data_IF_432112212619
#
_entry.id   IF_432112212619
#
_cell.length_a   1.000
_cell.length_b   1.000
_cell.length_c   1.000
_cell.angle_alpha   90.00
_cell.angle_beta   90.00
_cell.angle_gamma   90.00
#
_symmetry.space_group_name_H-M   'P 1'
#
loop_
_entity.id
_entity.type
_entity.pdbx_description
1 polymer ?
#
# COMPACT_ATOMS: atom_id res chain seq x y z
N UNK A 1 13.94 -31.62 1.54
CA UNK A 1 14.19 -30.48 2.43
C UNK A 1 13.51 -29.35 1.54
N UNK A 2 12.65 -29.31 1.03
CA UNK A 2 12.85 -27.60 0.27
C UNK A 2 12.39 -26.65 1.36
N UNK A 3 12.98 -25.31 1.21
CA UNK A 3 12.99 -24.56 1.87
C UNK A 3 12.02 -23.85 1.13
N UNK A 4 10.48 -23.54 1.93
CA UNK A 4 9.91 -22.47 1.34
C UNK A 4 10.33 -21.18 1.56
N UNK A 5 10.34 -20.47 0.97
CA UNK A 5 11.00 -19.15 1.15
C UNK A 5 9.66 -18.43 1.78
N UNK A 6 9.48 -18.21 2.79
CA UNK A 6 8.02 -17.29 3.13
C UNK A 6 9.00 -15.80 3.05
N UNK A 7 8.88 -15.05 2.30
CA UNK A 7 8.78 -13.88 2.16
C UNK A 7 7.64 -13.56 3.11
N UNK A 8 7.75 -12.53 3.76
CA UNK A 8 7.07 -12.04 5.23
C UNK A 8 6.03 -10.93 4.32
N UNK A 9 5.13 -11.23 3.23
CA UNK A 9 3.96 -10.67 2.53
C UNK A 9 3.36 -10.42 4.06
N UNK A 10 3.47 -8.92 4.56
CA UNK A 10 2.39 -8.18 5.45
C UNK A 10 1.08 -8.22 4.78
N UNK A 11 1.00 -7.87 3.47
CA UNK A 11 -0.20 -7.11 3.28
C UNK A 11 -0.92 -7.97 1.85
N UNK A 12 -1.15 -9.52 2.59
CA UNK A 12 -1.86 -9.88 1.48
C UNK A 12 -3.36 -10.03 1.95
N UNK A 13 -3.76 -8.99 1.83
CA UNK A 13 -5.22 -8.32 1.76
C UNK A 13 -5.47 -7.51 0.94
N UNK A 14 -5.93 -7.46 -0.15
CA UNK A 14 -6.50 -6.48 -1.12
C UNK A 14 -7.86 -6.19 -0.40
N UNK A 15 -7.59 -5.12 0.74
CA UNK A 15 -8.03 -4.28 1.18
C UNK A 15 -8.83 -3.53 0.68
N UNK A 16 -10.22 -3.16 0.74
CA UNK A 16 -10.85 -2.13 0.13
C UNK A 16 -10.74 -1.19 1.10
N UNK A 17 -9.56 0.05 0.97
CA UNK A 17 -9.51 0.79 1.52
C UNK A 17 -10.37 1.95 1.08
N UNK A 18 -10.71 2.96 2.23
CA UNK A 18 -11.97 3.55 1.64
C UNK A 18 -11.71 4.91 2.46
N UNK A 19 -11.28 6.35 1.57
CA UNK A 19 -10.86 7.23 2.30
C UNK A 19 -12.06 8.37 2.07
N UNK A 20 -12.13 9.04 2.60
CA UNK A 20 -13.38 10.50 2.43
C UNK A 20 -12.09 11.25 1.86
N UNK A 21 -12.12 11.35 0.82
CA UNK A 21 -11.42 12.19 -0.25
C UNK A 21 -11.86 14.25 0.12
N UNK A 22 -11.39 14.83 1.01
CA UNK A 22 -11.60 16.19 1.27
C UNK A 22 -11.23 16.94 -0.20
N UNK A 23 -11.80 16.69 -0.91
CA UNK A 23 -11.25 17.11 -2.14
C UNK A 23 -11.41 16.25 -3.09
N UNK A 24 -11.40 16.41 -4.82
CA UNK A 24 -11.61 15.88 -5.60
C UNK A 24 -10.10 14.79 -6.12
N UNK A 25 -9.41 14.30 -4.82
CA UNK A 25 -7.73 13.85 -5.23
C UNK A 25 -7.88 12.92 -3.75
N UNK A 26 -7.12 12.05 -4.31
CA UNK A 26 -6.61 11.31 -3.02
C UNK A 26 -5.21 11.80 -2.61
N UNK A 27 -4.94 12.33 -1.31
CA UNK A 27 -3.60 12.58 -0.73
C UNK A 27 -2.93 11.37 -0.30
N UNK A 28 -1.38 12.02 -0.76
CA UNK A 28 -0.57 10.88 0.08
C UNK A 28 -0.63 10.81 1.28
N UNK A 29 -0.33 11.89 1.80
CA UNK A 29 -0.30 11.92 3.78
C UNK A 29 -1.70 10.71 4.17
N UNK A 30 -3.07 10.82 3.63
CA UNK A 30 -3.58 10.11 3.87
C UNK A 30 -3.88 8.20 3.50
N UNK A 31 -2.88 8.25 2.59
CA UNK A 31 -2.56 6.95 2.16
C UNK A 31 -1.54 6.61 2.84
N UNK A 32 -0.69 7.20 3.32
CA UNK A 32 0.56 6.98 4.48
C UNK A 32 0.29 6.48 5.78
N UNK A 33 -0.79 7.53 6.26
CA UNK A 33 -1.17 7.29 7.59
C UNK A 33 -1.79 5.90 7.60
N UNK A 34 -2.65 5.63 6.64
CA UNK A 34 -3.04 4.43 6.64
C UNK A 34 -2.31 2.86 6.22
N UNK A 35 -1.16 3.33 5.93
CA UNK A 35 -0.15 2.04 5.90
C UNK A 35 0.92 2.04 7.25
N UNK A 36 0.93 3.36 7.45
CA UNK A 36 1.62 3.18 8.48
C UNK A 36 0.60 2.65 10.29
N UNK A 37 -0.91 2.87 10.16
CA UNK A 37 -1.80 2.45 10.99
C UNK A 37 -1.80 0.58 10.68
N UNK A 38 -1.56 0.14 9.68
CA UNK A 38 -1.79 -1.29 8.96
C UNK A 38 -0.05 -2.31 9.92
N UNK A 39 0.80 -1.40 9.71
CA UNK A 39 2.67 -1.86 9.95
C UNK A 39 2.35 -1.68 12.05
N UNK A 40 2.05 -0.63 12.36
CA UNK A 40 1.75 -0.32 13.96
C UNK A 40 0.95 -1.40 14.25
N UNK A 41 -0.51 -1.78 13.50
CA UNK A 41 -1.25 -3.19 13.87
C UNK A 41 -0.83 -4.46 13.45
N UNK A 42 0.51 -4.64 12.52
CA UNK A 42 1.41 -5.33 12.79
C UNK A 42 2.59 -5.82 13.57
N UNK A 43 2.73 -4.42 14.52
CA UNK A 43 4.02 -4.80 16.08
C UNK A 43 4.70 -4.00 15.28
N UNK A 44 4.85 -3.12 14.36
CA UNK A 44 6.47 -2.32 14.04
C UNK A 44 5.99 -1.24 14.62
N UNK A 45 6.85 0.07 15.26
CA UNK A 45 7.19 0.98 15.26
C UNK A 45 7.42 2.14 14.32
N UNK A 46 6.92 3.48 14.07
CA UNK A 46 7.24 4.05 13.10
C UNK A 46 8.52 4.37 12.94
N UNK A 47 9.41 4.29 13.97
CA UNK A 47 11.25 4.44 14.02
C UNK A 47 11.82 3.29 13.21
N UNK A 48 10.89 2.16 12.84
CA UNK A 48 11.61 1.20 12.47
C UNK A 48 11.39 1.15 10.87
N UNK A 49 10.31 1.75 10.16
CA UNK A 49 9.64 1.94 8.77
C UNK A 49 9.68 3.26 8.63
N UNK A 50 9.76 3.99 6.90
CA UNK A 50 9.39 4.97 6.44
C UNK A 50 8.84 4.71 5.31
N UNK A 51 7.19 5.33 5.25
CA UNK A 51 6.32 5.13 3.87
C UNK A 51 6.86 6.51 3.60
N UNK A 52 7.12 6.67 2.05
CA UNK A 52 7.15 7.41 1.34
C UNK A 52 6.27 7.28 -0.32
N UNK A 53 4.80 7.87 -0.15
CA UNK A 53 4.13 7.81 -1.82
C UNK A 53 4.30 9.01 -2.48
N UNK A 54 4.35 8.98 -3.75
CA UNK A 54 4.88 9.74 -5.00
C UNK A 54 4.29 10.60 -5.17
N UNK A 55 3.19 10.73 -4.45
CA UNK A 55 2.44 11.97 -4.35
C UNK A 55 1.08 12.40 -4.76
N UNK A 56 -0.05 13.10 -4.97
CA UNK A 56 -1.44 12.62 -4.67
C UNK A 56 -1.41 12.72 -5.85
N UNK A 57 -2.63 11.80 -6.16
CA UNK A 57 -3.37 11.30 -7.38
C UNK A 57 -4.75 12.09 -7.63
N UNK A 58 -5.14 12.51 -8.37
CA UNK A 58 -6.68 12.67 -9.17
C UNK A 58 -7.71 11.94 -8.84
N UNK A 59 -8.58 11.74 -7.52
CA UNK A 59 -10.16 10.91 -8.01
C UNK A 59 -10.79 10.66 -8.79
N UNK A 60 -9.68 9.29 -9.77
CA UNK A 60 -10.43 9.26 -10.93
C UNK A 60 -10.17 7.53 -10.88
N UNK A 61 -10.70 6.99 -11.26
CA UNK A 61 -10.29 5.20 -11.57
C UNK A 61 -9.22 4.84 -12.49
N UNK A 62 -8.85 3.70 -12.29
CA UNK A 62 -7.33 3.42 -12.91
C UNK A 62 -6.02 4.29 -12.65
N UNK A 63 -6.45 5.12 -11.68
CA UNK A 63 -5.15 6.37 -11.38
C UNK A 63 -4.49 5.57 -10.25
N UNK A 64 -3.37 5.77 -10.38
CA UNK A 64 -2.10 5.14 -10.02
C UNK A 64 -1.27 5.97 -9.07
N UNK A 65 -0.88 5.40 -8.00
CA UNK A 65 0.62 6.09 -6.83
C UNK A 65 1.71 4.91 -6.83
N UNK A 66 2.52 5.47 -6.65
CA UNK A 66 3.28 4.32 -5.94
C UNK A 66 3.71 4.86 -4.68
N UNK A 67 3.75 4.30 -3.81
CA UNK A 67 4.42 4.23 -1.97
C UNK A 67 5.35 3.13 -2.25
N UNK A 68 6.69 3.36 -1.15
CA UNK A 68 7.71 2.66 -0.82
C UNK A 68 7.28 2.61 0.77
N UNK A 69 7.52 1.60 1.28
CA UNK A 69 8.11 1.53 2.89
C UNK A 69 9.42 0.71 2.68
N UNK A 70 10.63 1.75 3.39
CA UNK A 70 11.60 1.47 4.01
C UNK A 70 11.68 1.36 4.83
N UNK A 71 12.69 -0.09 5.26
CA UNK A 71 12.99 -0.67 6.77
C UNK A 71 14.07 -0.39 7.58
N UNK A 72 13.84 0.08 8.21
CA UNK A 72 15.76 0.47 9.15
C UNK A 72 16.05 -0.79 9.42
N UNK A 73 15.89 -1.67 9.21
CA UNK A 73 16.70 -3.01 9.73
C UNK A 73 17.07 -3.63 8.36
N UNK A 74 18.12 -3.92 8.61
CA UNK A 74 19.20 -4.07 7.30
C UNK A 74 19.23 -5.44 6.76
N UNK A 75 18.11 -6.22 7.41
CA UNK A 75 17.83 -7.80 6.98
C UNK A 75 16.31 -7.73 6.33
N UNK A 76 15.68 -6.46 6.35
CA UNK A 76 14.32 -6.39 5.63
C UNK A 76 14.37 -5.85 4.46
N UNK A 77 14.42 -6.23 3.15
CA UNK A 77 14.36 -5.09 1.69
C UNK A 77 12.94 -4.31 2.40
N UNK A 78 13.45 -3.15 1.39
CA UNK A 78 12.22 -2.21 1.03
C UNK A 78 11.08 -2.88 0.14
N UNK A 79 9.87 -2.83 0.77
CA UNK A 79 8.50 -2.77 -0.31
C UNK A 79 8.26 -1.66 -1.15
N UNK A 80 8.14 -2.15 -2.41
CA UNK A 80 7.27 -1.03 -2.73
C UNK A 80 5.25 -1.49 -2.85
N UNK A 81 4.66 -0.51 -2.99
CA UNK A 81 2.93 -0.80 -2.66
C UNK A 81 2.42 0.17 -3.82
N UNK A 82 1.67 -0.46 -4.81
CA UNK A 82 1.01 0.40 -5.71
C UNK A 82 -0.30 0.38 -5.14
N UNK A 83 -0.82 1.80 -5.34
CA UNK A 83 -2.12 1.68 -4.74
C UNK A 83 -3.03 2.36 -6.22
N UNK A 84 -4.19 1.08 -6.66
CA UNK A 84 -4.95 1.66 -7.53
C UNK A 84 -6.35 1.94 -7.07
N UNK A 85 -6.57 3.10 -7.86
CA UNK A 85 -8.08 3.58 -7.20
C UNK A 85 -9.27 2.69 -8.73
N UNK A 86 -9.60 2.23 -7.68
CA UNK A 86 -10.84 0.82 -8.11
C UNK A 86 -12.02 1.27 -8.39
N UNK A 87 -12.86 2.53 -7.55
CA UNK A 87 -13.84 3.04 -7.57
C UNK A 87 -14.33 4.71 -6.99
N UNK A 88 -15.14 5.36 -6.75
CA UNK A 88 -15.14 6.82 -6.91
C UNK A 88 -16.50 6.84 -6.94
N UNK A 89 -17.19 7.05 -5.20
CA UNK A 89 -18.60 7.20 -5.07
C UNK A 89 -19.07 8.20 -4.46
N UNK A 90 -19.16 9.64 -5.11
CA UNK A 90 -19.22 11.05 -4.43
C UNK A 90 -18.00 11.82 -3.95
N UNK A 91 -17.76 11.74 -2.41
CA UNK A 91 -16.87 12.27 -1.53
C UNK A 91 -15.90 10.87 -1.56
N UNK A 92 -16.39 9.29 -1.40
CA UNK A 92 -15.37 8.55 -1.06
C UNK A 92 -14.83 7.64 -2.67
N UNK A 93 -13.41 7.30 -2.22
CA UNK A 93 -12.54 6.84 -3.19
C UNK A 93 -12.01 5.83 -2.34
N UNK A 94 -12.21 4.32 -3.10
CA UNK A 94 -11.95 3.43 -2.77
C UNK A 94 -10.45 2.97 -4.12
N UNK A 95 -9.85 2.27 -3.20
CA UNK A 95 -9.05 1.71 -3.60
C UNK A 95 -8.05 0.62 -3.32
N UNK A 96 -7.43 -0.13 -3.85
CA UNK A 96 -6.32 -1.19 -3.57
C UNK A 96 -4.69 -0.98 -3.33
N UNK A 97 -4.42 -1.54 -2.69
CA UNK A 97 -2.88 -1.26 -2.08
C UNK A 97 -2.51 -2.62 -2.33
N UNK A 98 -1.68 -3.29 -3.55
CA UNK A 98 -0.85 -4.42 -3.60
C UNK A 98 0.67 -4.12 -3.55
N UNK A 99 1.40 -4.87 -2.87
CA UNK A 99 2.73 -5.11 -3.52
C UNK A 99 2.86 -5.08 -4.55
N UNK A 100 4.05 -4.55 -5.61
CA UNK A 100 4.75 -4.30 -6.71
C UNK A 100 4.87 -6.06 -7.13
N UNK A 101 5.67 -6.39 -5.95
CA UNK A 101 6.39 -7.87 -5.93
C UNK A 101 5.20 -8.95 -5.86
N UNK A 102 3.82 -8.59 -5.41
CA UNK A 102 2.59 -9.47 -5.70
C UNK A 102 1.76 -9.15 -7.26
N UNK A 103 2.36 -7.78 -7.49
CA UNK A 103 1.43 -7.31 -9.21
C UNK A 103 1.92 -8.33 -10.51
N UNK A 104 3.25 -8.63 -10.20
CA UNK A 104 3.94 -9.82 -11.23
C UNK A 104 3.34 -11.25 -10.70
N UNK A 105 2.91 -11.99 -9.98
CA UNK A 105 2.29 -13.52 -9.03
C UNK A 105 0.68 -13.89 -9.68
N UNK A 106 -0.45 -13.12 -10.41
CA UNK A 106 -1.16 -13.34 -10.29
C UNK A 106 -1.21 -14.74 -11.86
N UNK A 107 -0.52 -15.41 -11.64
CA UNK A 107 -1.02 -16.46 -12.92
C UNK A 107 0.15 -17.66 -12.25
N UNK A 108 -0.59 -18.67 -11.21
CA UNK A 108 -0.34 -19.85 -11.61
C UNK A 108 -1.96 -21.03 -10.66
N UNK A 109 -2.45 -21.37 -11.90
CA UNK A 109 -3.73 -22.29 -12.07
C UNK A 109 -4.06 -23.35 -11.04
#
# INVERSE_FOLDING_TARGET
MHLEKTSAAVFATAGLFTLTACGSALQSDDVEETMVSELEEAGLTEEEFDVDCSGDIGAEIDEQMDCTVAFEEEDIPDEQYLITITDVDDEDVYYDIVPENEAEQQDED
#
